data_IF_430208677799
#
_entry.id   IF_430208677799
#
_cell.length_a   1.000
_cell.length_b   1.000
_cell.length_c   1.000
_cell.angle_alpha   90.00
_cell.angle_beta   90.00
_cell.angle_gamma   90.00
#
_symmetry.space_group_name_H-M   'P 1'
#
loop_
_entity.id
_entity.type
_entity.pdbx_description
1 polymer ?
#
# COMPACT_ATOMS: atom_id res chain seq x y z
N UNK A 1 -2.32 -27.58 -10.90
CA UNK A 1 -2.81 -26.99 -9.80
C UNK A 1 -3.05 -25.25 -9.43
N UNK A 2 -4.09 -24.92 -9.07
CA UNK A 2 -3.97 -23.82 -8.52
C UNK A 2 -2.64 -23.33 -7.71
N UNK A 3 -1.94 -22.39 -7.41
CA UNK A 3 -1.26 -21.94 -6.90
C UNK A 3 -1.80 -21.82 -5.57
N UNK A 4 -0.46 -21.46 -4.24
CA UNK A 4 -0.89 -21.56 -2.89
C UNK A 4 -1.32 -19.41 -2.83
N UNK A 5 -2.19 -18.83 -2.35
CA UNK A 5 -1.90 -17.26 -1.91
C UNK A 5 -1.01 -17.16 -0.99
N UNK A 6 -0.50 -15.86 -1.48
CA UNK A 6 0.98 -15.46 -0.97
C UNK A 6 0.36 -15.50 0.32
N UNK A 7 1.18 -15.06 1.39
CA UNK A 7 1.24 -14.50 2.74
C UNK A 7 1.37 -13.15 2.38
N UNK A 8 0.66 -12.08 2.33
CA UNK A 8 0.84 -10.14 2.43
C UNK A 8 1.39 -9.93 3.56
N UNK A 9 2.84 -10.18 4.00
CA UNK A 9 3.31 -9.35 5.18
C UNK A 9 3.67 -8.28 5.39
N UNK A 10 3.42 -7.38 4.15
CA UNK A 10 2.79 -6.12 4.22
C UNK A 10 1.60 -5.10 4.96
N UNK A 11 0.71 -6.60 5.25
CA UNK A 11 -0.32 -5.81 5.84
C UNK A 11 -0.23 -5.68 7.24
N UNK A 12 0.38 -7.05 7.36
CA UNK A 12 0.80 -6.71 9.44
C UNK A 12 1.84 -6.31 9.74
N UNK A 13 3.06 -5.99 9.03
CA UNK A 13 3.84 -5.42 9.46
C UNK A 13 4.75 -4.61 8.57
N UNK A 14 3.96 -3.37 7.81
CA UNK A 14 4.68 -2.20 7.29
C UNK A 14 6.18 -2.02 7.43
N UNK A 15 6.65 -1.98 7.75
CA UNK A 15 7.60 -1.98 8.27
C UNK A 15 9.11 -2.74 7.92
N UNK A 16 8.44 -4.24 7.68
CA UNK A 16 9.46 -5.04 6.97
C UNK A 16 10.08 -4.55 5.98
N UNK A 17 11.50 -4.64 5.46
CA UNK A 17 12.12 -4.42 4.25
C UNK A 17 12.94 -5.45 4.02
N UNK A 18 13.15 -7.17 4.73
CA UNK A 18 13.77 -8.23 4.00
C UNK A 18 12.72 -9.30 4.67
N UNK A 19 12.77 -10.51 3.94
CA UNK A 19 12.29 -11.35 4.35
C UNK A 19 12.72 -12.77 3.00
N UNK A 20 13.10 -14.07 3.79
CA UNK A 20 13.11 -14.93 3.26
C UNK A 20 11.88 -16.09 2.46
N UNK A 21 11.88 -16.00 1.32
CA UNK A 21 10.26 -16.51 0.70
C UNK A 21 10.84 -17.86 -0.19
N UNK A 22 10.03 -18.59 -0.28
CA UNK A 22 9.48 -19.94 -1.41
C UNK A 22 9.03 -19.57 -2.36
N UNK A 23 9.91 -19.97 -3.68
CA UNK A 23 9.24 -20.15 -5.23
C UNK A 23 8.20 -20.50 -4.90
N UNK A 24 7.18 -20.08 -5.48
CA UNK A 24 5.77 -21.15 -5.87
C UNK A 24 5.52 -21.71 -7.00
N UNK A 25 5.82 -20.28 -8.26
CA UNK A 25 6.51 -20.50 -9.25
C UNK A 25 7.20 -19.28 -10.00
N UNK A 26 7.69 -19.73 -11.61
CA UNK A 26 8.28 -18.98 -12.10
C UNK A 26 7.64 -18.68 -13.82
N UNK A 27 7.12 -18.06 -14.05
CA UNK A 27 6.69 -17.41 -15.22
C UNK A 27 6.62 -16.41 -16.57
N UNK A 28 7.50 -16.57 -17.89
CA UNK A 28 7.45 -14.99 -18.28
C UNK A 28 8.51 -14.24 -17.95
N UNK A 29 9.20 -14.55 -16.62
CA UNK A 29 9.93 -13.28 -15.77
C UNK A 29 9.16 -12.57 -14.67
N UNK A 30 8.35 -13.28 -14.55
CA UNK A 30 7.32 -12.89 -13.05
C UNK A 30 7.85 -13.92 -12.30
N UNK A 31 7.87 -13.82 -10.60
CA UNK A 31 7.95 -14.92 -9.99
C UNK A 31 6.39 -14.72 -8.73
N UNK A 32 6.09 -16.13 -8.23
CA UNK A 32 5.24 -16.12 -7.50
C UNK A 32 5.73 -16.65 -6.02
N UNK A 33 5.80 -15.94 -4.92
CA UNK A 33 6.34 -16.45 -3.89
C UNK A 33 5.17 -16.77 -2.59
N UNK A 34 5.96 -17.68 -1.55
CA UNK A 34 4.42 -18.00 -0.38
C UNK A 34 4.64 -17.53 0.36
N UNK A 35 5.20 -15.78 0.48
CA UNK A 35 5.16 -14.78 1.22
C UNK A 35 5.91 -13.53 0.43
N UNK A 36 5.46 -12.35 0.74
CA UNK A 36 5.47 -11.24 -0.02
C UNK A 36 5.43 -10.08 1.18
N UNK A 37 6.84 -9.11 1.30
CA UNK A 37 6.52 -7.84 1.86
C UNK A 37 6.56 -6.66 0.85
N UNK A 38 6.56 -6.71 -0.17
CA UNK A 38 6.18 -5.97 -1.58
C UNK A 38 4.53 -5.42 -1.88
N UNK A 39 4.33 -4.84 -1.14
CA UNK A 39 3.06 -4.11 -1.92
C UNK A 39 2.75 -4.01 -3.52
N UNK A 40 1.50 -4.63 -3.80
CA UNK A 40 1.41 -4.92 -5.42
C UNK A 40 1.08 -3.54 -6.16
N UNK A 41 0.84 -2.65 -5.36
CA UNK A 41 0.13 -1.24 -5.70
C UNK A 41 -1.55 -1.05 -5.52
N UNK A 42 -2.06 -0.33 -5.55
CA UNK A 42 -3.76 0.32 -5.55
C UNK A 42 -4.25 1.37 -5.03
N UNK A 43 -5.48 1.68 -4.47
CA UNK A 43 -5.86 2.78 -3.81
C UNK A 43 -4.75 4.01 -4.21
N UNK A 44 -4.55 4.71 -5.80
CA UNK A 44 -3.65 5.21 -5.94
C UNK A 44 -2.19 5.45 -5.76
N UNK A 45 -1.73 4.25 -4.93
CA UNK A 45 -0.52 4.33 -4.19
C UNK A 45 0.00 3.01 -5.57
N UNK A 46 1.48 3.26 -6.18
CA UNK A 46 2.11 2.39 -6.85
C UNK A 46 2.98 1.00 -6.57
N UNK A 47 2.87 0.20 -6.93
CA UNK A 47 3.81 -1.36 -6.06
C UNK A 47 5.37 -0.78 -5.88
N UNK A 48 5.81 -1.15 -5.00
CA UNK A 48 7.04 -1.44 -4.30
C UNK A 48 8.64 -1.64 -5.24
N UNK A 49 9.10 -1.41 -5.06
CA UNK A 49 10.65 -2.13 -5.96
C UNK A 49 11.71 -2.78 -4.87
N UNK A 50 11.96 -3.26 -5.34
CA UNK A 50 13.26 -3.87 -4.39
C UNK A 50 14.31 -5.04 -5.19
N UNK A 51 14.49 -5.90 -4.79
CA UNK A 51 15.39 -6.76 -4.88
C UNK A 51 15.12 -8.45 -4.52
N UNK A 52 15.06 -9.13 -5.50
CA UNK A 52 15.00 -10.70 -5.48
C UNK A 52 16.36 -11.87 -5.48
N UNK A 53 16.97 -11.91 -4.38
CA UNK A 53 18.16 -12.92 -4.66
C UNK A 53 17.93 -14.15 -4.07
N UNK A 54 18.62 -15.48 -5.27
CA UNK A 54 18.61 -16.72 -4.85
C UNK A 54 19.65 -16.55 -4.20
N UNK A 55 20.14 -17.65 -2.79
CA UNK A 55 20.96 -18.09 -1.61
C UNK A 55 22.47 -17.98 -2.32
N UNK A 56 22.75 -18.14 -3.67
CA UNK A 56 24.30 -18.16 -4.23
C UNK A 56 24.11 -17.28 -4.67
N UNK A 57 23.55 -16.15 -5.28
CA UNK A 57 23.82 -15.27 -6.56
C UNK A 57 23.37 -13.71 -6.53
N UNK A 58 23.44 -12.91 -7.59
CA UNK A 58 23.42 -11.74 -7.28
C UNK A 58 21.94 -11.38 -7.35
N UNK A 59 21.54 -10.74 -6.84
CA UNK A 59 19.77 -9.87 -6.73
C UNK A 59 19.35 -9.74 -8.07
N UNK A 60 18.48 -9.63 -8.12
CA UNK A 60 17.46 -9.28 -9.48
C UNK A 60 16.55 -7.96 -9.24
N UNK A 61 16.81 -6.89 -9.66
CA UNK A 61 16.03 -5.61 -9.26
C UNK A 61 14.24 -6.28 -9.72
N UNK A 62 13.09 -6.26 -8.79
CA UNK A 62 11.90 -5.79 -9.27
C UNK A 62 11.36 -4.80 -9.24
N UNK A 63 10.73 -5.10 -10.64
CA UNK A 63 10.63 -3.75 -11.69
C UNK A 63 9.26 -3.58 -11.60
N UNK A 64 7.97 -4.71 -11.27
CA UNK A 64 6.68 -4.27 -10.46
C UNK A 64 6.45 -5.96 -9.85
N UNK A 65 5.49 -5.24 -9.17
CA UNK A 65 4.40 -6.11 -8.17
C UNK A 65 3.17 -6.08 -8.84
N UNK A 66 2.24 -7.15 -8.49
CA UNK A 66 1.08 -7.37 -9.08
C UNK A 66 0.44 -8.32 -8.45
N UNK A 67 -0.70 -8.26 -7.70
CA UNK A 67 -1.43 -9.49 -6.89
C UNK A 67 -2.68 -9.75 -8.27
N UNK A 68 -2.72 -11.46 -8.21
CA UNK A 68 -3.86 -11.86 -9.03
C UNK A 68 -5.20 -12.18 -8.18
N UNK A 69 -6.01 -12.70 -8.85
CA UNK A 69 -7.73 -12.77 -8.70
C UNK A 69 -7.73 -13.60 -7.70
N UNK A 70 -6.59 -15.31 -7.61
CA UNK A 70 -6.16 -15.69 -6.38
C UNK A 70 -5.23 -15.31 -5.03
N UNK A 71 -5.00 -14.28 -5.18
CA UNK A 71 -4.53 -13.21 -4.27
C UNK A 71 -2.79 -14.03 -4.06
N UNK A 72 -2.19 -14.55 -5.39
CA UNK A 72 -0.95 -15.06 -5.58
C UNK A 72 -0.12 -13.48 -5.92
N UNK A 73 0.51 -13.08 -5.36
CA UNK A 73 1.66 -11.86 -5.31
C UNK A 73 2.90 -12.03 -6.18
N UNK A 74 2.46 -11.52 -7.85
CA UNK A 74 3.82 -11.88 -8.50
C UNK A 74 4.91 -10.62 -8.69
N UNK A 75 6.49 -10.96 -8.74
CA UNK A 75 7.42 -10.21 -8.81
C UNK A 75 7.87 -10.14 -10.33
N UNK A 76 7.63 -9.05 -11.09
CA UNK A 76 8.36 -8.97 -12.13
C UNK A 76 9.62 -8.71 -12.37
N UNK A 77 10.48 -9.25 -12.37
CA UNK A 77 12.18 -9.08 -12.35
C UNK A 77 12.86 -9.00 -13.78
N UNK A 78 13.50 -7.67 -13.73
CA UNK A 78 14.70 -6.90 -14.75
C UNK A 78 15.40 -8.73 -15.60
N UNK A 79 15.60 -9.39 -14.63
CA UNK A 79 16.71 -10.23 -15.11
C UNK A 79 16.47 -11.23 -14.13
N UNK A 80 15.52 -12.31 -14.47
CA UNK A 80 15.39 -13.49 -13.47
C UNK A 80 16.82 -14.06 -13.10
N UNK A 81 16.97 -14.64 -12.03
CA UNK A 81 18.36 -15.42 -12.12
C UNK A 81 18.06 -17.04 -12.77
N UNK A 82 19.09 -16.77 -13.43
CA UNK A 82 19.08 -18.36 -14.20
C UNK A 82 19.20 -19.80 -13.26
N UNK A 83 17.85 -20.66 -13.65
CA UNK A 83 17.75 -21.87 -13.14
C UNK A 83 17.16 -21.37 -12.05
N UNK A 84 16.28 -20.39 -11.74
CA UNK A 84 15.09 -20.14 -10.69
C UNK A 84 13.80 -21.07 -10.85
N UNK A 85 13.31 -21.58 -9.76
CA UNK A 85 12.51 -22.83 -9.95
C UNK A 85 11.36 -22.87 -8.88
N UNK A 86 10.35 -23.31 -8.77
CA UNK A 86 9.51 -23.83 -7.91
C UNK A 86 10.55 -24.56 -6.59
N UNK A 87 9.71 -23.94 -5.72
CA UNK A 87 10.65 -24.97 -4.02
C UNK A 87 11.94 -24.22 -3.87
N UNK A 88 12.45 -23.30 -4.50
CA UNK A 88 13.99 -22.33 -4.22
C UNK A 88 13.31 -21.89 -2.78
N UNK A 89 14.57 -21.62 -2.20
CA UNK A 89 14.74 -20.06 -1.49
C UNK A 89 14.98 -19.03 -1.43
N UNK A 90 14.34 -17.62 -1.57
CA UNK A 90 14.82 -16.62 -2.33
C UNK A 90 14.68 -15.60 -0.71
N UNK A 91 15.88 -14.70 -1.19
CA UNK A 91 15.56 -13.79 -0.05
C UNK A 91 15.05 -12.18 -0.87
N UNK A 92 13.72 -11.53 -0.45
CA UNK A 92 12.93 -10.57 -0.87
C UNK A 92 13.67 -9.30 -0.22
N UNK A 93 13.90 -8.14 -0.57
CA UNK A 93 13.96 -6.76 -0.06
C UNK A 93 12.99 -6.19 -0.96
N UNK A 94 12.84 -5.04 0.02
CA UNK A 94 12.05 -4.13 -0.58
C UNK A 94 12.80 -2.36 -0.46
N UNK A 95 13.09 -1.47 -1.30
CA UNK A 95 13.60 -0.46 -1.39
C UNK A 95 13.23 0.51 -0.25
N UNK A 96 13.78 0.98 0.59
CA UNK A 96 13.63 1.38 1.74
C UNK A 96 12.95 2.83 1.97
N UNK A 97 13.81 3.56 1.06
CA UNK A 97 13.06 5.10 0.47
C UNK A 97 11.91 5.29 -0.27
N UNK A 98 11.89 4.40 -1.13
CA UNK A 98 10.73 4.54 -1.65
C UNK A 98 9.64 4.13 -1.12
N UNK A 99 9.43 2.87 -0.42
CA UNK A 99 8.46 2.31 0.52
C UNK A 99 8.10 3.58 1.69
N UNK A 100 9.15 4.30 2.41
CA UNK A 100 8.89 5.44 3.42
C UNK A 100 8.26 6.18 2.52
N UNK A 101 8.75 6.83 1.60
CA UNK A 101 8.04 8.07 0.57
C UNK A 101 6.79 8.03 0.33
N UNK A 102 6.41 6.86 -0.22
CA UNK A 102 4.92 6.46 -0.57
C UNK A 102 4.18 6.56 0.68
N UNK A 103 4.81 5.20 2.25
CA UNK A 103 3.88 5.39 3.02
C UNK A 103 3.63 6.80 3.91
N UNK A 104 4.37 8.19 4.23
CA UNK A 104 4.54 9.35 4.15
C UNK A 104 3.24 9.91 3.26
N UNK A 105 3.25 9.55 2.17
CA UNK A 105 2.39 10.49 1.16
C UNK A 105 1.01 10.11 0.98
N UNK A 106 0.60 8.64 1.30
CA UNK A 106 -0.13 8.40 1.99
C UNK A 106 -0.88 8.63 3.01
N UNK A 107 -0.08 8.42 4.04
CA UNK A 107 -0.96 9.26 5.59
C UNK A 107 -1.16 10.63 5.50
N UNK A 108 0.10 11.42 4.69
CA UNK A 108 -0.69 12.91 4.39
C UNK A 108 -1.85 12.78 3.89
N UNK A 109 -2.03 12.28 2.86
CA UNK A 109 -3.41 12.33 1.73
C UNK A 109 -4.78 12.02 3.13
N UNK A 110 -4.90 10.49 3.58
CA UNK A 110 -5.76 10.44 4.74
C UNK A 110 -5.37 11.60 4.84
N UNK A 111 -4.90 11.97 5.85
CA UNK A 111 -5.08 13.88 6.82
C UNK A 111 -5.47 14.52 6.45
N UNK A 112 -5.10 14.91 4.96
CA UNK A 112 -5.87 16.15 4.29
C UNK A 112 -7.26 16.06 3.48
N UNK A 113 -7.46 14.87 3.46
CA UNK A 113 -8.90 14.50 3.01
C UNK A 113 -9.66 14.16 4.51
N UNK A 114 -9.36 13.73 5.67
CA UNK A 114 -10.69 14.05 6.50
C UNK A 114 -10.47 15.42 7.01
N UNK A 115 -10.02 16.03 6.79
CA UNK A 115 -9.59 17.72 7.25
C UNK A 115 -10.70 18.46 6.05
N UNK A 116 -10.64 18.02 4.34
CA UNK A 116 -11.20 18.78 3.77
C UNK A 116 -12.36 18.38 3.61
N UNK A 117 -12.96 17.11 4.39
CA UNK A 117 -14.09 16.42 4.36
C UNK A 117 -14.75 17.21 5.52
N UNK A 118 -14.09 17.21 6.99
CA UNK A 118 -14.86 17.56 8.04
C UNK A 118 -14.94 18.97 7.87
N UNK A 119 -14.09 20.08 7.47
CA UNK A 119 -14.15 21.17 7.73
C UNK A 119 -15.05 22.17 6.21
N UNK A 120 -14.64 21.12 4.74
CA UNK A 120 -15.35 21.86 3.84
C UNK A 120 -16.60 20.71 2.95
N UNK A 121 -16.83 19.71 3.42
CA UNK A 121 -17.19 18.86 2.99
C UNK A 121 -16.97 18.00 1.45
N UNK A 122 -15.46 18.16 1.14
CA UNK A 122 -15.08 17.89 0.35
C UNK A 122 -14.76 16.44 -0.03
N UNK A 123 -15.62 15.71 -0.63
CA UNK A 123 -15.32 14.42 -0.85
C UNK A 123 -14.41 13.79 -2.04
N UNK A 124 -13.19 13.15 -1.64
CA UNK A 124 -12.62 12.88 -2.40
C UNK A 124 -13.12 11.66 -4.20
N UNK A 125 -12.34 12.12 -4.88
CA UNK A 125 -12.78 11.97 -6.42
C UNK A 125 -11.70 10.85 -7.20
N UNK A 126 -10.49 11.46 -6.15
CA UNK A 126 -9.10 10.48 -6.92
C UNK A 126 -7.84 11.18 -6.01
N UNK A 127 -6.92 9.87 -5.71
CA UNK A 127 -5.94 10.37 -5.38
C UNK A 127 -4.94 9.57 -6.77
N UNK A 128 -3.47 9.94 -6.44
CA UNK A 128 -2.15 9.65 -7.10
C UNK A 128 -1.30 9.76 -5.73
N UNK A 129 -0.36 9.00 -5.56
CA UNK A 129 0.72 8.51 -4.52
C UNK A 129 2.22 8.55 -5.39
N UNK A 130 3.27 9.23 -5.21
CA UNK A 130 3.90 9.35 -5.47
C UNK A 130 5.29 9.40 -4.61
N UNK A 131 6.65 9.04 -4.85
CA UNK A 131 7.67 9.20 -4.08
C UNK A 131 7.74 11.23 -3.57
N UNK A 132 8.02 11.58 -4.97
CA UNK A 132 8.41 13.02 -4.48
C UNK A 132 7.36 13.88 -4.42
N UNK A 133 5.62 13.87 -5.22
CA UNK A 133 4.77 14.47 -4.86
C UNK A 133 3.77 13.33 -4.95
N UNK A 134 2.30 13.95 -4.25
CA UNK A 134 1.10 13.31 -4.24
C UNK A 134 0.35 13.86 -5.23
N UNK A 135 -1.13 13.65 -5.30
CA UNK A 135 -2.20 14.20 -5.84
C UNK A 135 -3.37 13.85 -5.38
N UNK A 136 -4.39 14.48 -4.75
CA UNK A 136 -6.25 14.17 -4.76
C UNK A 136 -6.48 15.25 -5.28
N UNK A 137 -7.64 14.42 -5.65
CA UNK A 137 -8.63 15.56 -6.31
C UNK A 137 -9.94 15.50 -5.67
N UNK A 138 -10.42 16.38 -5.16
CA UNK A 138 -11.91 16.49 -4.54
C UNK A 138 -12.88 17.28 -5.27
N UNK A 139 -14.22 16.95 -4.57
CA UNK A 139 -15.36 17.41 -5.36
C UNK A 139 -15.74 18.71 -4.50
N UNK A 140 -15.17 19.83 -5.17
CA UNK A 140 -15.20 21.24 -4.47
C UNK A 140 -15.65 22.18 -5.67
N UNK A 141 -16.49 23.60 -5.52
CA UNK A 141 -17.06 24.08 -6.17
C UNK A 141 -15.94 24.66 -6.73
N UNK A 142 -15.35 25.73 -5.82
CA UNK A 142 -13.96 26.46 -6.30
C UNK A 142 -12.81 26.12 -4.95
N UNK A 143 -11.92 25.83 -5.75
CA UNK A 143 -10.10 25.56 -5.00
C UNK A 143 -9.43 27.52 -4.72
N UNK A 144 -9.42 27.89 -3.93
CA UNK A 144 -9.20 29.10 -4.00
C UNK A 144 -7.94 29.06 -2.21
N UNK A 145 -7.11 29.95 -3.13
CA UNK A 145 -5.31 30.51 -1.96
C UNK A 145 -5.82 30.35 -0.58
N UNK A 146 -6.95 31.26 -0.42
CA UNK A 146 -7.43 30.77 1.20
C UNK A 146 -7.80 29.73 1.59
N UNK A 147 -8.51 28.90 0.49
CA UNK A 147 -8.48 27.27 1.13
C UNK A 147 -7.46 26.27 1.16
N UNK A 148 -6.52 26.71 0.52
CA UNK A 148 -5.18 26.03 0.18
C UNK A 148 -4.52 26.18 0.94
N UNK A 149 -4.29 27.53 1.99
CA UNK A 149 -3.58 27.98 2.75
C UNK A 149 -4.41 27.40 4.45
N UNK A 150 -5.54 27.41 4.58
CA UNK A 150 -6.57 26.53 5.78
C UNK A 150 -5.94 25.28 5.59
N UNK A 151 -5.84 24.47 4.74
CA UNK A 151 -5.88 22.74 4.26
C UNK A 151 -4.17 22.73 4.68
N UNK A 152 -3.64 23.77 4.37
CA UNK A 152 -1.93 23.45 4.51
C UNK A 152 -1.84 23.22 5.88
N UNK A 153 -2.54 24.65 6.43
CA UNK A 153 -2.19 25.14 8.19
C UNK A 153 -2.48 23.77 8.55
N UNK A 154 -3.76 23.18 8.85
CA UNK A 154 -4.49 22.18 9.47
C UNK A 154 -3.06 21.16 9.14
N UNK A 155 -3.06 20.47 7.89
CA UNK A 155 -2.39 19.54 7.52
C UNK A 155 -1.10 19.59 8.50
N UNK A 156 -0.34 20.53 8.53
CA UNK A 156 0.69 20.73 9.03
C UNK A 156 1.08 20.54 10.34
N UNK A 157 -0.35 21.00 10.84
CA UNK A 157 -0.75 21.23 12.49
C UNK A 157 -0.63 19.51 12.99
N UNK A 158 -1.65 18.75 12.05
CA UNK A 158 -1.89 17.44 12.47
C UNK A 158 -0.16 16.44 12.20
N UNK A 159 0.52 16.84 11.48
CA UNK A 159 1.74 16.29 11.24
C UNK A 159 2.78 16.60 12.41
N UNK A 160 2.61 17.67 12.43
CA UNK A 160 3.68 18.36 13.47
C UNK A 160 3.28 18.03 15.06
N UNK A 161 1.73 16.93 15.54
CA UNK A 161 1.40 16.23 16.32
C UNK A 161 2.04 15.40 16.76
N UNK A 162 3.00 14.57 15.71
CA UNK A 162 3.43 13.47 15.85
C UNK A 162 2.57 11.81 16.45
N UNK A 163 1.70 12.21 15.53
CA UNK A 163 0.51 10.98 15.87
C UNK A 163 0.70 9.56 15.72
N UNK A 164 0.94 8.72 16.63
CA UNK A 164 0.67 7.40 15.87
C UNK A 164 -0.30 6.84 15.28
N UNK A 165 0.23 6.20 14.11
CA UNK A 165 -0.36 5.30 12.99
C UNK A 165 -0.55 3.69 13.13
N UNK A 166 -1.35 3.12 13.60
CA UNK A 166 -2.13 1.76 13.80
C UNK A 166 -2.60 1.44 12.76
N UNK A 167 -2.61 -0.18 12.71
CA UNK A 167 -3.40 -1.03 11.83
C UNK A 167 -4.42 -2.06 12.83
N UNK A 168 -5.80 -2.08 12.52
CA UNK A 168 -6.15 -3.56 13.00
C UNK A 168 -6.93 -3.89 11.89
N UNK A 169 -7.18 -5.07 12.57
CA UNK A 169 -8.67 -5.68 11.37
C UNK A 169 -10.01 -5.69 12.49
N UNK A 170 -10.85 -5.37 11.35
CA UNK A 170 -12.53 -5.01 12.22
C UNK A 170 -13.63 -6.18 10.92
N UNK A 171 -14.05 -6.84 11.42
CA UNK A 171 -14.81 -8.03 11.20
C UNK A 171 -16.01 -7.14 9.60
N UNK A 172 -16.29 -7.44 8.34
CA UNK A 172 -17.13 -6.66 7.74
C UNK A 172 -18.10 -6.74 8.31
N UNK A 173 -18.57 -7.44 8.74
CA UNK A 173 -20.33 -6.98 9.35
C UNK A 173 -19.96 -5.76 10.03
N UNK A 174 -19.13 -5.24 10.88
CA UNK A 174 -19.08 -4.68 12.07
C UNK A 174 -18.60 -3.14 10.98
N UNK A 175 -17.91 -3.36 10.24
CA UNK A 175 -17.41 -2.10 9.55
C UNK A 175 -18.37 -1.45 8.75
N UNK A 176 -19.82 -2.79 8.31
CA UNK A 176 -20.76 -2.06 7.63
C UNK A 176 -21.94 -0.84 8.17
N UNK A 177 -21.59 -1.02 9.57
CA UNK A 177 -22.01 -0.28 10.42
C UNK A 177 -21.72 1.17 10.85
N UNK A 178 -19.97 0.96 10.74
CA UNK A 178 -19.03 2.30 10.46
C UNK A 178 -19.61 3.18 9.10
N UNK A 179 -20.61 3.75 9.08
CA UNK A 179 -20.64 4.42 8.03
C UNK A 179 -19.30 5.82 8.18
N UNK A 180 -18.84 6.10 9.26
CA UNK A 180 -18.21 6.93 9.42
C UNK A 180 -16.94 6.92 9.60
N UNK A 181 -16.62 5.63 9.11
CA UNK A 181 -14.87 5.09 8.73
C UNK A 181 -14.90 5.54 7.31
N UNK A 182 -16.32 5.64 5.94
CA UNK A 182 -16.24 5.80 4.86
C UNK A 182 -15.63 7.25 4.55
N UNK A 183 -14.21 6.95 3.56
CA UNK A 183 -13.59 8.37 3.26
C UNK A 183 -13.80 8.55 1.52
N UNK A 184 -14.70 7.65 0.71
CA UNK A 184 -14.80 7.56 -0.61
C UNK A 184 -16.69 7.29 -0.57
N UNK A 185 -16.63 7.94 -1.54
CA UNK A 185 -18.98 7.94 -2.04
C UNK A 185 -18.66 6.44 -2.58
N UNK A 186 -17.80 6.17 -3.77
CA UNK A 186 -17.76 4.96 -4.50
C UNK A 186 -17.33 3.92 -4.54
N UNK A 187 -16.19 3.88 -3.58
CA UNK A 187 -15.21 2.65 -3.55
C UNK A 187 -14.68 2.06 -1.98
N UNK A 188 -15.52 1.24 -2.01
CA UNK A 188 -15.30 0.31 -0.51
C UNK A 188 -13.94 -0.30 -0.48
N UNK A 189 -13.25 0.37 0.83
CA UNK A 189 -12.10 -1.02 1.24
C UNK A 189 -11.77 -2.28 0.96
N UNK A 190 -11.16 -3.34 0.58
CA UNK A 190 -11.58 -4.44 0.23
C UNK A 190 -11.47 -4.84 1.40
N UNK A 191 -12.11 -6.73 1.77
CA UNK A 191 -12.40 -6.98 2.59
C UNK A 191 -11.45 -8.40 2.50
N UNK A 192 -10.76 -9.13 3.43
CA UNK A 192 -10.20 -10.29 3.42
C UNK A 192 -10.58 -11.35 4.33
N UNK A 193 -10.87 -12.41 4.42
CA UNK A 193 -11.49 -13.05 5.17
C UNK A 193 -12.76 -13.08 5.79
N UNK A 194 -13.07 -12.21 5.19
CA UNK A 194 -14.63 -11.41 6.04
C UNK A 194 -13.84 -10.03 6.87
N UNK A 195 -12.98 -9.76 6.46
CA UNK A 195 -12.23 -8.85 7.47
C UNK A 195 -11.81 -7.07 6.86
N UNK A 196 -12.02 -6.03 7.07
CA UNK A 196 -11.36 -5.57 6.46
C UNK A 196 -10.36 -4.49 7.61
N UNK A 197 -9.33 -4.08 6.49
CA UNK A 197 -8.09 -3.33 7.78
C UNK A 197 -8.52 -2.07 7.71
N UNK A 198 -8.13 -1.44 8.99
CA UNK A 198 -8.62 -0.26 9.59
C UNK A 198 -7.47 0.45 9.99
N UNK A 199 -6.48 1.62 9.38
CA UNK A 199 -5.76 2.21 9.58
C UNK A 199 -6.22 3.61 11.01
N UNK A 200 -5.52 3.92 12.18
CA UNK A 200 -6.16 4.51 12.64
C UNK A 200 -4.91 5.40 12.66
N UNK A 201 -4.69 6.68 13.21
CA UNK A 201 -4.28 7.89 13.24
C UNK A 201 -4.87 8.28 14.51
N UNK A 202 -4.12 8.34 15.66
CA UNK A 202 -4.41 8.42 17.49
C UNK A 202 -4.16 9.95 17.32
N UNK A 203 -5.50 10.03 18.17
CA UNK A 203 -5.92 11.24 18.54
C UNK A 203 -6.24 12.37 17.10
N UNK A 204 -6.20 11.94 16.35
CA UNK A 204 -6.76 12.60 14.97
C UNK A 204 -8.04 12.21 13.91
#
# INVERSE_FOLDING_TARGET
MPLAATQRLYLDDPTLLGVDAVVLAVVEGEVALDRSICFPGGGGQPCDSGTLSATAGHGSSIVSVRADEDDVVWHRLEAPPSGLAAGQRVALSVDPERRRAHARHHTALHVLNTIALQAYGAWITGAQIGADYSRIDFKLEKLSPALCADLTDRVNAVVRGGHRVSAQWMPETEFRDRGDLLRTLEVRPPARDGQVRIVTIEGF
#
